data_IF_502219134271
#
_entry.id   IF_502219134271
#
_cell.length_a   1.000
_cell.length_b   1.000
_cell.length_c   1.000
_cell.angle_alpha   90.00
_cell.angle_beta   90.00
_cell.angle_gamma   90.00
#
_symmetry.space_group_name_H-M   'P 1'
#
loop_
_entity.id
_entity.type
_entity.pdbx_description
1 polymer ?
#
# COMPACT_ATOMS: atom_id res chain seq x y z
N UNK A 1 7.95 2.21 -14.37
CA UNK A 1 6.60 1.35 -13.64
C UNK A 1 5.43 2.67 -13.30
N UNK A 2 4.50 2.45 -14.07
CA UNK A 2 3.61 3.35 -13.83
C UNK A 2 3.49 4.27 -12.02
N UNK A 3 3.60 5.34 -11.80
CA UNK A 3 3.07 5.57 -10.01
C UNK A 3 2.16 5.57 -10.76
N UNK A 4 0.67 4.98 -9.98
CA UNK A 4 -0.34 4.90 -10.12
C UNK A 4 -1.19 5.63 -8.51
N UNK A 5 -0.22 6.26 -8.04
CA UNK A 5 -0.57 6.82 -6.26
C UNK A 5 -1.35 5.13 -5.58
N UNK A 6 -2.11 6.23 -4.86
CA UNK A 6 -3.13 4.73 -4.00
C UNK A 6 -3.59 3.61 -5.10
N UNK A 7 -3.45 3.08 -5.90
CA UNK A 7 -4.39 2.33 -6.54
C UNK A 7 -5.62 1.45 -6.63
N UNK A 8 -5.62 1.16 -5.34
CA UNK A 8 -6.92 0.42 -4.53
C UNK A 8 -7.75 1.85 -3.48
N UNK A 9 -7.13 2.66 -3.18
CA UNK A 9 -7.39 3.80 -2.09
C UNK A 9 -7.61 5.12 -2.33
N UNK A 10 -8.21 6.11 -1.74
CA UNK A 10 -8.09 7.22 -1.91
C UNK A 10 -6.75 8.28 -1.68
N UNK A 11 -6.08 9.03 -2.80
CA UNK A 11 -5.08 9.45 -2.55
C UNK A 11 -5.19 10.64 -0.80
N UNK A 12 -6.47 11.26 -1.13
CA UNK A 12 -6.61 12.04 -0.08
C UNK A 12 -7.85 11.69 0.61
N UNK A 13 -8.00 12.38 1.63
CA UNK A 13 -9.56 12.02 2.35
C UNK A 13 -9.53 13.54 3.62
N UNK A 14 -10.53 13.94 4.00
CA UNK A 14 -10.97 15.03 5.11
C UNK A 14 -9.40 16.12 4.74
N UNK A 15 -8.74 16.08 3.62
CA UNK A 15 -7.62 17.71 3.50
C UNK A 15 -6.67 16.89 4.12
N UNK A 16 -6.59 15.48 4.17
CA UNK A 16 -5.04 14.86 4.53
C UNK A 16 -4.83 14.32 3.33
N UNK A 17 -3.29 14.57 2.52
CA UNK A 17 -2.76 13.79 1.83
C UNK A 17 -1.99 12.38 1.74
N UNK A 18 -1.84 11.54 1.56
CA UNK A 18 -0.99 10.98 1.17
C UNK A 18 -0.32 9.82 0.26
N UNK A 19 -0.33 10.68 -1.05
CA UNK A 19 -0.22 10.54 -2.36
C UNK A 19 1.59 10.23 -2.50
N UNK A 20 1.93 10.92 -1.34
CA UNK A 20 3.62 10.48 -1.93
C UNK A 20 4.11 9.29 -0.99
N UNK A 21 3.34 8.86 -0.29
CA UNK A 21 3.49 7.72 0.28
C UNK A 21 3.19 6.51 -0.50
N UNK A 22 2.01 6.36 -1.08
CA UNK A 22 1.65 5.86 -2.36
C UNK A 22 2.90 5.74 -3.61
N UNK A 23 2.96 6.84 -3.84
CA UNK A 23 4.28 7.17 -4.68
C UNK A 23 5.82 6.53 -4.58
N UNK A 24 6.00 6.73 -3.01
CA UNK A 24 7.25 5.66 -3.09
C UNK A 24 7.12 3.93 -2.59
N UNK A 25 5.85 3.70 -2.19
CA UNK A 25 5.31 2.26 -2.12
C UNK A 25 5.59 1.77 -3.57
N UNK A 26 5.08 2.36 -4.73
CA UNK A 26 5.19 1.72 -6.13
C UNK A 26 6.67 1.56 -6.95
N UNK A 27 7.45 2.81 -6.03
CA UNK A 27 8.69 2.44 -6.70
C UNK A 27 10.18 1.27 -5.85
N UNK A 28 9.10 0.83 -4.89
CA UNK A 28 10.02 0.07 -4.21
C UNK A 28 10.14 -1.55 -4.97
N UNK A 29 10.38 -2.53 -4.32
CA UNK A 29 10.59 -4.11 -4.29
C UNK A 29 9.37 -4.83 -3.93
N UNK A 30 8.28 -3.55 -3.50
CA UNK A 30 7.00 -4.36 -3.10
C UNK A 30 7.38 -5.72 -2.18
N UNK A 31 7.75 -5.58 -1.14
CA UNK A 31 8.11 -6.59 -0.39
C UNK A 31 7.58 -6.42 1.15
N UNK A 32 7.42 -7.20 2.01
CA UNK A 32 7.38 -7.15 3.45
C UNK A 32 7.48 -5.69 3.74
N UNK A 33 8.77 -5.30 3.43
CA UNK A 33 9.30 -4.28 4.23
C UNK A 33 8.51 -2.78 3.89
N UNK A 34 8.58 -2.95 2.41
CA UNK A 34 8.14 -1.93 1.85
C UNK A 34 6.55 -1.66 2.42
N UNK A 35 5.43 -2.60 2.44
CA UNK A 35 3.76 -2.45 2.74
C UNK A 35 3.92 -2.19 4.34
N UNK A 36 5.02 -2.51 5.48
CA UNK A 36 4.76 -2.01 6.82
C UNK A 36 5.80 -0.62 6.60
N UNK A 37 6.62 -0.22 5.74
CA UNK A 37 7.11 1.36 5.74
C UNK A 37 5.74 2.19 4.77
N UNK A 38 5.12 2.08 4.08
CA UNK A 38 3.60 2.49 3.68
C UNK A 38 2.72 2.87 4.69
N UNK A 39 2.57 1.87 5.72
CA UNK A 39 1.78 2.10 6.96
C UNK A 39 2.33 2.83 7.77
N UNK A 40 3.88 3.37 8.04
CA UNK A 40 3.91 3.94 8.61
C UNK A 40 4.12 5.17 7.86
N UNK A 41 4.25 5.52 6.83
CA UNK A 41 4.02 6.90 6.26
C UNK A 41 2.76 7.29 6.73
N UNK A 42 1.95 6.63 5.99
CA UNK A 42 0.33 7.05 6.32
C UNK A 42 0.48 7.15 7.35
N UNK A 43 0.85 6.46 8.63
CA UNK A 43 0.00 6.10 9.76
C UNK A 43 0.46 7.58 10.12
N UNK A 44 1.61 7.98 10.01
CA UNK A 44 2.23 9.50 10.88
C UNK A 44 1.05 10.56 9.81
N UNK A 45 0.45 10.92 9.41
CA UNK A 45 -0.74 11.56 8.38
C UNK A 45 -1.79 11.39 9.26
N UNK A 46 -2.49 9.71 9.17
CA UNK A 46 -3.39 9.31 9.53
C UNK A 46 -3.27 7.94 10.32
N UNK A 47 -3.48 7.44 11.38
CA UNK A 47 -2.88 6.39 11.67
C UNK A 47 -4.22 4.99 11.62
N UNK A 48 -5.23 5.56 11.69
CA UNK A 48 -6.24 4.36 11.12
C UNK A 48 -6.04 3.69 9.59
N UNK A 49 -5.65 4.88 8.91
CA UNK A 49 -5.19 4.72 7.21
C UNK A 49 -4.27 4.39 7.41
N UNK A 50 -2.91 4.11 7.44
CA UNK A 50 -1.87 3.75 7.61
C UNK A 50 -1.97 1.67 8.14
N UNK A 51 -2.67 1.72 8.93
CA UNK A 51 -3.44 0.43 9.60
C UNK A 51 -3.86 -0.94 8.25
N UNK A 52 -4.95 -0.02 8.00
CA UNK A 52 -5.79 -0.30 6.73
C UNK A 52 -4.77 -0.66 5.87
N UNK A 53 -4.20 -0.02 5.46
CA UNK A 53 -3.32 0.09 3.86
C UNK A 53 -2.21 -0.66 3.96
N UNK A 54 -1.31 -1.19 4.71
CA UNK A 54 -0.38 -2.15 5.44
C UNK A 54 -0.63 -3.38 5.66
N UNK A 55 -2.06 -3.46 5.86
CA UNK A 55 -2.65 -4.86 6.00
C UNK A 55 -3.43 -5.22 5.19
N UNK A 56 -3.81 -4.05 3.57
CA UNK A 56 -4.76 -4.15 2.85
C UNK A 56 -3.42 -4.82 1.78
N UNK A 57 -2.58 -4.06 1.75
CA UNK A 57 -1.43 -4.67 0.44
C UNK A 57 -0.84 -6.22 1.02
N UNK A 58 -0.66 -6.34 2.22
CA UNK A 58 0.07 -7.90 3.09
C UNK A 58 -1.27 -8.93 2.37
N UNK A 59 -2.03 -8.51 3.02
CA UNK A 59 -3.66 -9.54 2.50
C UNK A 59 -3.57 -10.11 1.01
N UNK A 60 -3.56 -9.27 0.51
CA UNK A 60 -3.80 -8.98 -1.47
C UNK A 60 -2.81 -9.66 -1.94
N UNK A 61 -1.54 -9.16 -1.58
CA UNK A 61 -0.31 -9.57 -2.18
C UNK A 61 -0.06 -11.11 -1.97
N UNK A 62 -0.34 -11.29 -0.93
CA UNK A 62 -0.30 -12.94 -0.23
C UNK A 62 -1.44 -13.45 -0.87
N UNK A 63 -2.57 -13.08 -1.19
CA UNK A 63 -3.51 -14.04 -1.69
C UNK A 63 -3.15 -13.93 -2.95
N UNK A 64 -2.79 -13.06 -3.56
CA UNK A 64 -3.27 -13.54 -5.23
C UNK A 64 -1.87 -13.80 -5.93
N UNK A 65 -0.61 -13.96 -4.81
CA UNK A 65 0.50 -15.21 -5.42
C UNK A 65 -0.30 -16.55 -4.87
N UNK A 66 -0.65 -16.45 -3.87
CA UNK A 66 -1.33 -18.13 -3.71
C UNK A 66 -2.08 -18.50 -4.70
N UNK A 67 -2.80 -17.79 -5.43
CA UNK A 67 -3.85 -17.95 -6.77
C UNK A 67 -3.15 -18.59 -7.90
N UNK A 68 -2.24 -17.65 -7.76
CA UNK A 68 -1.16 -17.38 -9.15
C UNK A 68 -0.74 -18.68 -9.22
N UNK A 69 -0.34 -18.91 -7.95
CA UNK A 69 0.45 -20.36 -7.99
C UNK A 69 0.07 -22.10 -8.23
N UNK A 70 -1.35 -21.83 -7.66
CA UNK A 70 -2.71 -22.66 -8.05
C UNK A 70 -3.13 -22.77 -9.59
N UNK A 71 -2.71 -21.76 -10.16
CA UNK A 71 -3.26 -21.88 -11.79
C UNK A 71 -2.53 -21.80 -12.77
N UNK A 72 -0.98 -22.16 -12.99
CA UNK A 72 0.42 -23.11 -13.25
C UNK A 72 0.33 -24.05 -12.62
#
# INVERSE_FOLDING_TARGET
MTIDHCSLWPDRLFGLDWSACCAAHDASALDLAAHLELGRCVGAIWPGMGVVMATGVILFGRAYGWFQRRRG
#
